data_IF_356790199220
#
_entry.id   IF_356790199220
#
_cell.length_a   1.000
_cell.length_b   1.000
_cell.length_c   1.000
_cell.angle_alpha   90.00
_cell.angle_beta   90.00
_cell.angle_gamma   90.00
#
_symmetry.space_group_name_H-M   'P 1'
#
loop_
_entity.id
_entity.type
_entity.pdbx_description
1 polymer ?
2 non-polymer ?
3 non-polymer ?
#
# COMPACT_ATOMS: atom_id res chain seq x y z
N UNK A 2 -18.50 24.43 12.36
CA UNK A 2 -17.24 23.65 12.13
C UNK A 2 -17.02 23.27 10.65
N UNK A 3 -15.76 23.28 10.24
CA UNK A 3 -15.48 23.07 8.85
C UNK A 3 -15.26 21.66 8.42
N UNK A 4 -15.41 21.43 7.14
CA UNK A 4 -15.35 20.11 6.55
C UNK A 4 -13.97 19.50 6.82
N UNK A 5 -13.96 18.23 7.23
CA UNK A 5 -12.75 17.43 7.32
C UNK A 5 -12.97 16.27 6.37
N UNK A 6 -11.90 15.56 6.00
CA UNK A 6 -12.08 14.53 4.98
C UNK A 6 -11.34 13.28 5.31
N UNK A 7 -11.63 12.23 4.55
CA UNK A 7 -10.84 11.00 4.57
C UNK A 7 -10.64 10.55 3.13
N UNK A 8 -9.55 9.82 2.88
CA UNK A 8 -9.23 9.36 1.53
C UNK A 8 -9.00 7.87 1.55
N UNK A 9 -9.40 7.21 0.45
CA UNK A 9 -9.23 5.78 0.34
C UNK A 9 -7.89 5.50 -0.33
N UNK A 10 -7.11 4.57 0.21
CA UNK A 10 -5.78 4.27 -0.32
C UNK A 10 -5.75 3.09 -1.29
N UNK A 11 -4.92 3.20 -2.33
CA UNK A 11 -4.82 2.15 -3.36
C UNK A 11 -3.99 0.95 -2.92
N UNK A 12 -3.30 1.09 -1.79
CA UNK A 12 -2.52 0.03 -1.18
C UNK A 12 -3.41 -1.05 -0.53
N UNK A 13 -4.33 -0.63 0.35
CA UNK A 13 -5.13 -1.57 1.12
C UNK A 13 -6.65 -1.39 0.98
N UNK A 14 -7.06 -0.36 0.23
CA UNK A 14 -8.47 -0.06 0.00
C UNK A 14 -9.22 0.52 1.25
N UNK A 15 -8.46 0.79 2.32
CA UNK A 15 -8.96 1.37 3.57
C UNK A 15 -8.94 2.91 3.49
N UNK A 16 -9.73 3.55 4.39
CA UNK A 16 -9.88 5.01 4.41
C UNK A 16 -9.06 5.62 5.52
N UNK A 17 -8.35 6.72 5.23
CA UNK A 17 -7.48 7.33 6.24
C UNK A 17 -7.79 8.80 6.33
N UNK A 18 -7.71 9.36 7.53
CA UNK A 18 -8.03 10.75 7.73
C UNK A 18 -7.03 11.61 6.96
N UNK A 19 -7.55 12.56 6.18
CA UNK A 19 -6.73 13.46 5.41
C UNK A 19 -6.41 14.68 6.26
N UNK A 20 -5.11 14.92 6.39
CA UNK A 20 -4.59 16.03 7.15
C UNK A 20 -4.63 17.36 6.41
N UNK A 21 -4.24 17.30 5.12
CA UNK A 21 -4.22 18.42 4.14
C UNK A 21 -3.97 17.93 2.70
N UNK A 22 -4.17 18.82 1.74
CA UNK A 22 -4.11 18.48 0.34
C UNK A 22 -2.99 19.30 -0.28
N UNK A 23 -2.13 18.65 -1.04
CA UNK A 23 -0.88 19.30 -1.42
C UNK A 23 -0.92 19.97 -2.82
N UNK A 24 -1.46 19.23 -3.76
CA UNK A 24 -1.49 19.64 -5.14
C UNK A 24 -2.52 18.78 -5.86
N UNK A 25 -2.56 18.83 -7.17
CA UNK A 25 -3.51 18.01 -7.93
C UNK A 25 -2.89 17.69 -9.29
N UNK A 26 -3.46 16.71 -9.98
CA UNK A 26 -3.03 16.42 -11.33
C UNK A 26 -4.17 15.82 -12.12
N UNK A 27 -4.16 16.10 -13.43
CA UNK A 27 -5.12 15.53 -14.38
C UNK A 27 -4.42 14.41 -15.15
N UNK A 28 -5.11 13.29 -15.32
CA UNK A 28 -4.60 12.20 -16.10
C UNK A 28 -4.96 12.33 -17.59
N UNK A 29 -4.08 11.83 -18.45
CA UNK A 29 -4.27 11.77 -19.90
C UNK A 29 -5.70 11.50 -20.20
N UNK A 30 -6.28 10.69 -19.34
CA UNK A 30 -7.64 10.18 -19.36
C UNK A 30 -8.71 11.16 -18.91
N UNK A 31 -8.33 12.18 -18.17
CA UNK A 31 -9.31 13.14 -17.70
C UNK A 31 -9.68 12.98 -16.23
N UNK A 32 -9.50 11.79 -15.65
CA UNK A 32 -9.70 11.64 -14.21
C UNK A 32 -8.83 12.65 -13.44
N UNK A 33 -9.40 13.17 -12.38
CA UNK A 33 -8.71 14.12 -11.58
C UNK A 33 -8.32 13.52 -10.26
N UNK A 34 -7.12 13.81 -9.87
CA UNK A 34 -6.53 13.17 -8.73
C UNK A 34 -5.92 14.23 -7.85
N UNK A 35 -5.62 13.86 -6.61
CA UNK A 35 -5.27 14.84 -5.63
C UNK A 35 -4.24 14.25 -4.68
N UNK A 36 -3.25 15.04 -4.33
CA UNK A 36 -2.12 14.56 -3.55
C UNK A 36 -2.45 14.88 -2.11
N UNK A 37 -2.58 13.84 -1.32
CA UNK A 37 -3.14 13.92 -0.02
C UNK A 37 -2.07 13.59 1.00
N UNK A 38 -2.02 14.33 2.10
CA UNK A 38 -1.14 14.00 3.23
C UNK A 38 -2.02 13.53 4.37
N UNK A 39 -1.65 12.39 4.94
CA UNK A 39 -2.44 11.71 5.97
C UNK A 39 -2.06 12.12 7.38
N UNK A 40 -3.01 12.12 8.31
CA UNK A 40 -2.70 12.57 9.66
C UNK A 40 -2.05 11.48 10.50
N UNK A 41 -0.95 11.83 11.18
CA UNK A 41 -0.19 10.88 12.02
C UNK A 41 1.28 10.78 11.67
N UNK A 46 2.02 7.89 4.13
CA UNK A 46 2.59 9.21 4.31
C UNK A 46 2.06 10.14 3.26
N UNK A 47 2.17 9.78 1.99
CA UNK A 47 1.70 10.72 0.94
C UNK A 47 1.17 10.00 -0.30
N UNK A 48 0.04 10.40 -0.88
CA UNK A 48 -0.57 9.61 -1.97
C UNK A 48 -1.37 10.37 -2.96
N UNK A 49 -1.39 9.89 -4.21
CA UNK A 49 -2.34 10.40 -5.18
C UNK A 49 -3.58 9.56 -5.09
N UNK A 50 -4.73 10.21 -4.94
CA UNK A 50 -6.00 9.52 -4.82
C UNK A 50 -7.01 10.17 -5.77
N UNK A 51 -7.81 9.37 -6.46
CA UNK A 51 -8.88 9.87 -7.32
C UNK A 51 -9.82 10.77 -6.53
N UNK A 52 -10.16 11.94 -7.04
CA UNK A 52 -11.05 12.79 -6.27
C UNK A 52 -12.44 12.17 -6.18
N UNK A 53 -13.10 11.88 -7.28
CA UNK A 53 -14.44 11.36 -7.23
C UNK A 53 -14.66 10.15 -6.38
N UNK A 54 -13.79 9.18 -6.51
CA UNK A 54 -14.07 7.89 -5.86
C UNK A 54 -13.46 7.75 -4.46
N UNK A 55 -12.29 8.35 -4.24
CA UNK A 55 -11.48 7.99 -3.09
C UNK A 55 -11.32 9.08 -2.04
N UNK A 56 -12.09 10.16 -2.17
CA UNK A 56 -12.07 11.23 -1.19
C UNK A 56 -13.50 11.61 -0.87
N UNK A 57 -13.84 11.60 0.41
CA UNK A 57 -15.15 11.98 0.87
C UNK A 57 -15.05 12.60 2.25
N UNK A 58 -16.18 13.15 2.73
CA UNK A 58 -16.22 13.76 4.06
C UNK A 58 -16.07 12.71 5.13
N UNK A 59 -15.35 13.11 6.16
CA UNK A 59 -14.96 12.20 7.19
C UNK A 59 -16.19 11.60 7.84
N UNK A 60 -16.12 10.28 8.06
CA UNK A 60 -17.10 9.56 8.84
C UNK A 60 -17.22 10.10 10.26
N UNK A 61 -18.32 9.80 10.93
CA UNK A 61 -18.62 10.42 12.20
C UNK A 61 -18.99 9.34 13.19
N UNK A 62 -18.35 9.34 14.38
CA UNK A 62 -18.67 8.44 15.48
C UNK A 62 -20.14 8.51 15.79
N UNK A 63 -20.71 7.39 16.21
CA UNK A 63 -22.07 7.37 16.72
C UNK A 63 -22.05 7.26 18.26
N UNK A 64 -22.78 8.12 18.93
CA UNK A 64 -22.86 8.01 20.35
C UNK A 64 -23.92 7.03 20.80
N UNK A 65 -23.74 6.43 21.95
CA UNK A 65 -24.70 5.39 22.32
C UNK A 65 -26.15 5.89 22.28
N UNK A 66 -26.37 7.13 22.72
CA UNK A 66 -27.71 7.65 22.84
C UNK A 66 -28.41 7.78 21.49
N UNK A 67 -27.66 7.65 20.39
CA UNK A 67 -28.22 7.84 19.04
C UNK A 67 -27.95 6.62 18.17
N UNK A 68 -27.67 5.48 18.80
CA UNK A 68 -27.42 4.26 18.06
C UNK A 68 -28.62 3.83 17.21
N UNK A 69 -29.78 4.44 17.45
CA UNK A 69 -31.00 4.09 16.71
C UNK A 69 -31.03 4.58 15.27
N UNK A 70 -30.10 5.47 14.92
CA UNK A 70 -30.09 6.09 13.58
C UNK A 70 -29.30 5.26 12.56
N UNK A 71 -28.73 4.14 13.03
CA UNK A 71 -28.05 3.17 12.18
C UNK A 71 -29.03 2.06 11.80
N UNK A 72 -29.23 1.80 10.52
CA UNK A 72 -30.19 0.84 10.07
C UNK A 72 -29.59 -0.17 9.11
N UNK A 73 -30.35 -1.15 8.64
CA UNK A 73 -29.81 -2.12 7.67
C UNK A 73 -29.66 -1.47 6.30
N UNK A 74 -28.64 -1.89 5.58
CA UNK A 74 -28.31 -1.28 4.31
C UNK A 74 -27.55 0.03 4.46
N UNK A 75 -27.44 0.55 5.67
CA UNK A 75 -26.62 1.73 5.89
C UNK A 75 -25.18 1.39 5.53
N UNK A 76 -24.48 2.34 4.88
CA UNK A 76 -23.02 2.24 4.67
C UNK A 76 -22.31 2.79 5.90
N UNK A 77 -21.29 2.07 6.38
CA UNK A 77 -20.50 2.51 7.53
C UNK A 77 -19.00 2.22 7.33
N UNK A 78 -18.15 3.11 7.85
CA UNK A 78 -16.73 2.84 7.96
C UNK A 78 -16.44 2.00 9.22
N UNK A 79 -15.94 0.78 9.02
CA UNK A 79 -15.80 -0.16 10.10
C UNK A 79 -14.36 -0.41 10.41
N UNK A 80 -14.05 -0.43 11.69
CA UNK A 80 -12.76 -0.87 12.15
C UNK A 80 -12.70 -2.39 12.05
N UNK A 81 -11.81 -2.87 11.19
CA UNK A 81 -11.69 -4.29 10.88
C UNK A 81 -10.37 -4.81 11.42
N UNK A 82 -10.42 -5.36 12.59
CA UNK A 82 -9.21 -5.77 13.19
C UNK A 82 -8.97 -7.22 12.98
N UNK A 83 -7.76 -7.54 12.62
CA UNK A 83 -7.45 -8.90 12.34
C UNK A 83 -6.08 -9.23 12.88
N UNK A 84 -5.47 -10.25 12.31
CA UNK A 84 -4.20 -10.77 12.74
C UNK A 84 -3.57 -9.75 13.63
N UNK A 85 -2.68 -8.97 13.03
CA UNK A 85 -2.23 -7.75 13.65
C UNK A 85 -3.08 -6.63 13.06
N UNK A 86 -3.05 -6.55 11.74
CA UNK A 86 -3.51 -5.36 11.06
C UNK A 86 -4.89 -4.99 11.35
N UNK A 87 -5.14 -3.70 11.19
CA UNK A 87 -6.37 -3.11 11.55
C UNK A 87 -6.59 -2.08 10.55
N UNK A 88 -7.66 -2.20 9.82
CA UNK A 88 -8.01 -1.28 8.78
C UNK A 88 -9.37 -0.69 9.01
N UNK A 89 -9.54 0.56 8.62
CA UNK A 89 -10.87 1.13 8.63
C UNK A 89 -11.41 1.02 7.21
N UNK A 90 -12.47 0.23 7.03
CA UNK A 90 -12.97 0.06 5.68
C UNK A 90 -14.47 -0.05 5.65
N UNK A 91 -15.03 0.05 4.44
CA UNK A 91 -16.47 0.16 4.27
C UNK A 91 -17.11 -1.21 4.42
N UNK A 92 -18.29 -1.24 5.04
CA UNK A 92 -19.18 -2.40 5.01
C UNK A 92 -20.62 -1.91 5.04
N UNK A 93 -21.61 -2.79 4.85
CA UNK A 93 -23.02 -2.40 5.02
C UNK A 93 -23.69 -3.24 6.10
N UNK A 94 -24.64 -2.64 6.82
CA UNK A 94 -25.30 -3.32 7.92
C UNK A 94 -26.26 -4.31 7.29
N UNK A 95 -26.14 -5.57 7.69
CA UNK A 95 -27.04 -6.59 7.19
C UNK A 95 -28.20 -6.87 8.13
N UNK A 96 -27.98 -6.60 9.42
CA UNK A 96 -28.84 -7.03 10.54
C UNK A 96 -28.37 -6.40 11.85
N UNK A 97 -29.34 -6.14 12.74
CA UNK A 97 -29.08 -5.56 14.09
C UNK A 97 -29.82 -6.26 15.23
N UNK A 98 -29.08 -6.73 16.22
CA UNK A 98 -29.64 -7.21 17.50
C UNK A 98 -29.49 -6.09 18.50
N UNK A 99 -30.60 -5.40 18.78
CA UNK A 99 -30.62 -4.28 19.69
C UNK A 99 -30.53 -4.82 21.10
N UNK A 100 -29.66 -4.23 21.94
CA UNK A 100 -29.52 -4.64 23.33
C UNK A 100 -30.21 -3.68 24.30
N UNK A 101 -30.24 -4.06 25.57
CA UNK A 101 -30.75 -3.20 26.61
C UNK A 101 -29.63 -2.42 27.22
N UNK A 102 -29.62 -1.14 26.95
CA UNK A 102 -28.52 -0.31 27.37
C UNK A 102 -28.99 1.14 27.44
N UNK A 103 -28.21 1.95 28.13
CA UNK A 103 -28.52 3.36 28.37
C UNK A 103 -27.66 4.24 27.46
N UNK A 104 -27.39 5.46 27.92
CA UNK A 104 -26.66 6.43 27.14
C UNK A 104 -25.17 6.22 27.32
N UNK A 105 -24.77 5.31 28.21
CA UNK A 105 -23.34 5.27 28.57
C UNK A 105 -22.52 4.46 27.58
N UNK A 106 -23.16 3.45 26.98
CA UNK A 106 -22.50 2.48 26.14
C UNK A 106 -23.54 1.60 25.50
N UNK A 107 -23.33 1.28 24.24
CA UNK A 107 -24.32 0.60 23.46
C UNK A 107 -23.89 -0.84 23.33
N UNK A 108 -24.72 -1.80 23.75
CA UNK A 108 -24.42 -3.22 23.53
C UNK A 108 -25.14 -3.88 22.35
N UNK A 109 -25.74 -3.06 21.47
CA UNK A 109 -26.25 -3.51 20.19
C UNK A 109 -25.18 -4.19 19.30
N UNK A 110 -25.61 -5.19 18.55
CA UNK A 110 -24.73 -5.96 17.67
C UNK A 110 -25.12 -5.74 16.20
N UNK A 111 -24.13 -5.30 15.43
CA UNK A 111 -24.30 -4.91 14.05
C UNK A 111 -23.56 -5.89 13.17
N UNK A 112 -24.30 -6.71 12.41
CA UNK A 112 -23.69 -7.61 11.44
C UNK A 112 -23.49 -6.83 10.15
N UNK A 113 -22.21 -6.70 9.76
CA UNK A 113 -21.84 -5.95 8.57
C UNK A 113 -21.20 -6.84 7.48
N UNK A 114 -21.42 -6.47 6.22
CA UNK A 114 -20.80 -7.20 5.13
C UNK A 114 -19.75 -6.33 4.50
N UNK A 115 -18.51 -6.73 4.58
CA UNK A 115 -17.48 -5.83 4.09
C UNK A 115 -17.51 -5.77 2.57
N UNK A 116 -17.52 -4.60 2.02
CA UNK A 116 -17.58 -4.43 0.60
C UNK A 116 -16.51 -5.13 -0.19
N UNK A 117 -15.29 -5.00 0.24
CA UNK A 117 -14.14 -5.50 -0.53
C UNK A 117 -14.25 -6.97 -0.93
N UNK A 118 -14.47 -7.83 0.06
CA UNK A 118 -14.47 -9.28 -0.13
C UNK A 118 -15.76 -9.95 0.32
N UNK A 119 -16.77 -9.18 0.67
CA UNK A 119 -18.05 -9.73 1.11
C UNK A 119 -18.01 -10.59 2.36
N UNK A 120 -16.90 -10.59 3.10
CA UNK A 120 -16.83 -11.30 4.40
C UNK A 120 -17.66 -10.60 5.46
N UNK A 121 -18.02 -11.33 6.50
CA UNK A 121 -18.97 -10.85 7.49
C UNK A 121 -18.42 -10.84 8.92
N UNK A 122 -18.72 -9.77 9.66
CA UNK A 122 -18.25 -9.63 11.03
C UNK A 122 -19.34 -8.94 11.84
N UNK A 123 -19.44 -9.31 13.14
CA UNK A 123 -20.33 -8.65 14.11
C UNK A 123 -19.58 -7.60 14.95
N UNK A 124 -20.02 -6.33 14.87
CA UNK A 124 -19.30 -5.21 15.48
C UNK A 124 -20.14 -4.45 16.52
N UNK A 125 -19.47 -3.90 17.54
CA UNK A 125 -20.10 -2.96 18.47
C UNK A 125 -20.16 -1.57 17.85
N UNK A 126 -21.01 -0.69 18.38
CA UNK A 126 -21.01 0.72 17.96
C UNK A 126 -19.61 1.32 18.08
N UNK A 127 -18.82 0.86 19.04
CA UNK A 127 -17.50 1.46 19.21
C UNK A 127 -16.55 1.22 18.04
N UNK A 128 -16.89 0.30 17.14
CA UNK A 128 -16.01 0.03 16.01
C UNK A 128 -16.63 0.50 14.68
N UNK A 129 -17.67 1.34 14.74
CA UNK A 129 -18.27 1.85 13.51
C UNK A 129 -18.48 3.37 13.49
N UNK A 130 -18.28 3.98 12.33
CA UNK A 130 -18.62 5.36 12.13
C UNK A 130 -19.65 5.44 10.99
N UNK A 131 -20.69 6.27 11.16
CA UNK A 131 -21.67 6.51 10.11
C UNK A 131 -21.14 7.49 9.05
N UNK A 132 -21.84 7.61 7.91
CA UNK A 132 -21.55 8.64 6.89
C UNK A 132 -22.39 9.90 7.18
N UNK A 133 -21.89 11.11 6.82
CA UNK A 133 -22.71 12.29 7.08
C UNK A 133 -24.08 12.18 6.41
N UNK A 134 -25.04 12.92 6.91
CA UNK A 134 -26.34 12.93 6.30
C UNK A 134 -27.21 11.84 6.90
N UNK B 1 22.04 8.64 8.29
CA UNK B 1 22.00 7.57 7.25
C UNK B 1 23.32 7.46 6.45
N UNK B 2 23.57 6.33 5.78
CA UNK B 2 24.85 6.11 5.07
C UNK B 2 24.85 6.83 3.73
N UNK B 3 26.00 6.84 3.04
CA UNK B 3 26.08 7.36 1.67
C UNK B 3 25.18 6.54 0.73
N UNK B 4 24.52 7.24 -0.19
CA UNK B 4 23.56 6.61 -1.08
C UNK B 4 24.27 5.69 -2.06
N UNK B 5 23.64 4.55 -2.31
CA UNK B 5 24.06 3.64 -3.35
C UNK B 5 22.82 3.34 -4.15
N UNK B 6 22.99 2.84 -5.38
CA UNK B 6 21.89 2.80 -6.30
C UNK B 6 21.82 1.49 -7.01
N UNK B 7 20.63 1.26 -7.55
CA UNK B 7 20.39 0.20 -8.46
C UNK B 7 19.73 0.82 -9.70
N UNK B 8 19.76 0.07 -10.80
CA UNK B 8 19.27 0.57 -12.06
C UNK B 8 18.66 -0.58 -12.80
N UNK B 9 17.58 -0.26 -13.52
CA UNK B 9 16.79 -1.24 -14.27
C UNK B 9 17.30 -1.36 -15.70
N UNK B 10 17.64 -2.57 -16.09
CA UNK B 10 18.20 -2.81 -17.40
C UNK B 10 17.08 -2.87 -18.41
N UNK B 11 17.31 -2.38 -19.64
CA UNK B 11 16.30 -2.48 -20.71
C UNK B 11 16.34 -3.86 -21.36
N UNK B 12 17.46 -4.54 -21.19
CA UNK B 12 17.58 -5.93 -21.57
C UNK B 12 16.45 -6.75 -21.01
N UNK B 13 16.28 -6.77 -19.71
CA UNK B 13 15.27 -7.64 -19.06
C UNK B 13 14.27 -7.01 -18.07
N UNK B 14 14.38 -5.70 -17.81
CA UNK B 14 13.49 -4.95 -16.88
C UNK B 14 13.71 -5.27 -15.41
N UNK B 15 14.79 -5.97 -15.10
CA UNK B 15 15.13 -6.33 -13.72
C UNK B 15 16.05 -5.25 -13.22
N UNK B 16 16.22 -5.17 -11.90
CA UNK B 16 17.13 -4.15 -11.33
C UNK B 16 18.50 -4.72 -10.97
N UNK B 17 19.54 -3.92 -11.12
CA UNK B 17 20.88 -4.42 -10.81
C UNK B 17 21.64 -3.35 -10.08
N UNK B 18 22.54 -3.73 -9.19
CA UNK B 18 23.32 -2.73 -8.49
C UNK B 18 24.19 -1.91 -9.45
N UNK B 19 24.18 -0.58 -9.24
CA UNK B 19 25.05 0.35 -9.94
C UNK B 19 26.34 0.57 -9.16
N UNK B 20 27.47 0.40 -9.86
CA UNK B 20 28.81 0.63 -9.28
C UNK B 20 29.37 2.04 -9.58
N UNK B 21 28.99 2.63 -10.71
CA UNK B 21 29.33 4.01 -10.98
C UNK B 21 28.56 4.53 -12.18
N UNK B 22 28.52 5.85 -12.29
CA UNK B 22 27.84 6.57 -13.36
C UNK B 22 28.93 7.22 -14.18
N UNK B 23 29.02 6.87 -15.45
CA UNK B 23 30.18 7.33 -16.21
C UNK B 23 29.96 8.70 -16.78
N UNK B 24 28.78 8.97 -17.29
CA UNK B 24 28.52 10.24 -17.95
C UNK B 24 27.01 10.39 -18.20
N UNK B 25 26.61 11.44 -18.90
CA UNK B 25 25.22 11.65 -19.20
C UNK B 25 25.02 12.16 -20.62
N UNK B 26 23.79 12.09 -21.13
CA UNK B 26 23.46 12.73 -22.43
C UNK B 26 22.02 13.21 -22.40
N UNK B 27 21.72 14.18 -23.25
CA UNK B 27 20.37 14.67 -23.44
C UNK B 27 19.98 14.32 -24.86
N UNK B 28 18.86 13.66 -25.03
CA UNK B 28 18.35 13.41 -26.37
C UNK B 28 17.78 14.70 -26.92
N UNK B 29 17.66 14.81 -28.23
CA UNK B 29 17.02 15.98 -28.85
C UNK B 29 15.62 16.26 -28.26
N UNK B 30 14.95 15.21 -27.81
CA UNK B 30 13.69 15.31 -27.11
C UNK B 30 13.72 16.08 -25.78
N UNK B 31 14.90 16.23 -25.18
CA UNK B 31 14.99 16.79 -23.85
C UNK B 31 15.28 15.66 -22.87
N UNK B 32 15.07 14.42 -23.30
CA UNK B 32 15.23 13.30 -22.41
C UNK B 32 16.67 13.15 -21.98
N UNK B 33 16.85 13.02 -20.65
CA UNK B 33 18.15 12.87 -19.97
C UNK B 33 18.34 11.42 -19.65
N UNK B 34 19.57 10.95 -19.85
CA UNK B 34 19.98 9.59 -19.49
C UNK B 34 21.41 9.63 -18.97
N UNK B 35 21.71 8.76 -18.00
CA UNK B 35 23.07 8.57 -17.51
C UNK B 35 23.63 7.22 -17.96
N UNK B 36 24.94 7.12 -18.11
CA UNK B 36 25.56 5.89 -18.51
C UNK B 36 25.96 5.20 -17.22
N UNK B 37 25.45 4.01 -16.94
CA UNK B 37 25.81 3.30 -15.72
C UNK B 37 26.70 2.11 -16.00
N UNK B 38 27.59 1.81 -15.06
CA UNK B 38 28.35 0.59 -15.06
C UNK B 38 27.74 -0.21 -13.91
N UNK B 39 27.42 -1.48 -14.16
CA UNK B 39 26.75 -2.29 -13.15
C UNK B 39 27.79 -3.04 -12.36
N UNK B 40 27.50 -3.29 -11.08
CA UNK B 40 28.36 -4.04 -10.17
C UNK B 40 28.64 -5.45 -10.68
N UNK B 41 29.90 -5.85 -10.63
CA UNK B 41 30.29 -7.19 -11.05
C UNK B 41 30.25 -7.46 -12.54
N UNK B 42 30.09 -6.42 -13.36
CA UNK B 42 30.09 -6.57 -14.82
C UNK B 42 31.09 -5.65 -15.49
N UNK B 43 31.73 -6.12 -16.56
CA UNK B 43 32.67 -5.29 -17.36
C UNK B 43 31.95 -4.15 -18.08
N UNK B 44 32.69 -3.40 -18.90
CA UNK B 44 32.13 -2.29 -19.68
C UNK B 44 31.07 -2.65 -20.72
N UNK B 45 31.04 -3.89 -21.14
CA UNK B 45 30.13 -4.29 -22.19
C UNK B 45 28.69 -4.35 -21.80
N UNK B 46 28.47 -4.35 -20.51
CA UNK B 46 27.15 -4.36 -19.93
C UNK B 46 26.62 -3.02 -19.66
N UNK B 47 27.43 -2.02 -19.84
CA UNK B 47 27.00 -0.62 -19.54
C UNK B 47 25.80 -0.24 -20.34
N UNK B 48 24.98 0.67 -19.81
CA UNK B 48 23.79 1.12 -20.50
C UNK B 48 23.48 2.58 -20.29
N UNK B 49 22.77 3.15 -21.25
CA UNK B 49 22.07 4.43 -21.03
C UNK B 49 20.75 4.12 -20.37
N UNK B 50 20.45 4.80 -19.27
CA UNK B 50 19.15 4.63 -18.59
C UNK B 50 18.58 5.97 -18.19
N UNK B 51 17.25 6.10 -18.32
CA UNK B 51 16.55 7.26 -17.80
C UNK B 51 16.72 7.36 -16.27
N UNK B 52 17.03 8.57 -15.77
CA UNK B 52 17.26 8.81 -14.34
C UNK B 52 16.02 8.67 -13.47
N UNK B 53 14.88 9.17 -13.94
CA UNK B 53 13.67 9.16 -13.11
C UNK B 53 13.14 7.74 -12.94
N UNK B 54 12.86 7.11 -14.05
CA UNK B 54 12.29 5.81 -14.08
C UNK B 54 13.21 4.70 -13.72
N UNK B 55 14.47 4.82 -14.10
CA UNK B 55 15.33 3.63 -14.10
C UNK B 55 16.51 3.64 -13.14
N UNK B 56 16.67 4.73 -12.38
CA UNK B 56 17.66 4.77 -11.29
C UNK B 56 16.99 5.09 -9.96
N UNK B 57 17.38 4.37 -8.90
CA UNK B 57 16.84 4.58 -7.56
C UNK B 57 17.81 4.05 -6.51
N UNK B 58 17.71 4.54 -5.27
CA UNK B 58 18.52 4.00 -4.14
C UNK B 58 18.35 2.52 -4.03
N UNK B 59 19.43 1.82 -3.72
CA UNK B 59 19.33 0.37 -3.54
C UNK B 59 18.20 -0.04 -2.62
N UNK B 60 17.55 -1.15 -2.96
CA UNK B 60 16.57 -1.75 -2.09
C UNK B 60 17.28 -2.39 -0.91
N UNK B 61 16.51 -2.63 0.17
CA UNK B 61 17.10 -2.98 1.49
C UNK B 61 16.60 -4.32 2.05
N UNK B 62 17.53 -5.26 2.34
CA UNK B 62 17.17 -6.49 3.04
C UNK B 62 16.32 -6.24 4.29
N UNK B 63 15.40 -7.16 4.56
CA UNK B 63 14.53 -7.06 5.70
C UNK B 63 14.87 -8.24 6.62
N UNK B 64 15.24 -7.96 7.85
CA UNK B 64 15.65 -9.02 8.71
C UNK B 64 14.49 -9.61 9.43
N UNK B 65 14.64 -10.82 9.93
CA UNK B 65 13.56 -11.49 10.65
C UNK B 65 12.97 -10.68 11.81
N UNK B 66 13.77 -9.82 12.45
CA UNK B 66 13.29 -8.97 13.55
C UNK B 66 12.25 -7.95 13.11
N UNK B 67 12.19 -7.69 11.81
CA UNK B 67 11.46 -6.56 11.26
C UNK B 67 10.49 -6.89 10.12
N UNK B 68 10.18 -8.17 9.90
CA UNK B 68 9.15 -8.49 8.91
C UNK B 68 7.83 -7.78 9.18
N UNK B 69 7.61 -7.40 10.43
CA UNK B 69 6.48 -6.57 10.81
C UNK B 69 6.28 -5.40 9.85
N UNK B 70 7.38 -4.81 9.39
CA UNK B 70 7.34 -3.53 8.66
C UNK B 70 6.86 -3.59 7.21
N UNK B 71 7.13 -4.70 6.51
CA UNK B 71 6.46 -4.99 5.21
C UNK B 71 4.92 -5.01 5.35
N UNK B 72 4.20 -4.52 4.36
CA UNK B 72 2.75 -4.59 4.38
C UNK B 72 2.07 -4.72 3.04
N UNK B 73 0.82 -5.12 3.04
CA UNK B 73 0.09 -5.25 1.78
C UNK B 73 0.04 -3.93 1.04
N UNK B 74 0.28 -3.99 -0.27
CA UNK B 74 0.36 -2.79 -1.10
C UNK B 74 1.78 -2.34 -1.40
N UNK B 75 2.75 -2.80 -0.58
CA UNK B 75 4.18 -2.42 -0.63
C UNK B 75 4.86 -2.82 -1.93
N UNK B 76 5.74 -1.95 -2.42
CA UNK B 76 6.60 -2.23 -3.58
C UNK B 76 7.81 -2.93 -3.04
N UNK B 77 8.18 -4.06 -3.65
CA UNK B 77 9.34 -4.85 -3.22
C UNK B 77 10.26 -5.25 -4.38
N UNK B 78 11.58 -5.15 -4.16
CA UNK B 78 12.49 -5.83 -5.08
C UNK B 78 12.48 -7.33 -4.75
N UNK B 79 11.86 -8.12 -5.63
CA UNK B 79 11.69 -9.57 -5.44
C UNK B 79 12.65 -10.39 -6.26
N UNK B 80 13.32 -11.33 -5.61
CA UNK B 80 14.11 -12.36 -6.27
C UNK B 80 13.19 -13.40 -6.90
N UNK B 81 12.99 -13.25 -8.20
CA UNK B 81 12.17 -14.15 -8.98
C UNK B 81 13.06 -15.16 -9.74
N UNK B 82 13.15 -16.36 -9.22
CA UNK B 82 13.93 -17.37 -9.83
C UNK B 82 13.07 -18.23 -10.70
N UNK B 83 13.46 -18.34 -11.96
CA UNK B 83 12.80 -19.21 -12.91
C UNK B 83 13.87 -20.17 -13.45
N UNK B 84 13.47 -21.30 -14.06
CA UNK B 84 14.39 -22.28 -14.63
C UNK B 84 15.72 -21.74 -15.14
N UNK B 85 15.67 -20.85 -16.12
CA UNK B 85 16.90 -20.40 -16.77
C UNK B 85 17.43 -19.10 -16.16
N UNK B 86 16.52 -18.36 -15.57
CA UNK B 86 16.83 -17.05 -15.14
C UNK B 86 16.43 -16.82 -13.73
N UNK B 87 17.27 -16.16 -12.99
CA UNK B 87 16.87 -15.62 -11.71
C UNK B 87 17.06 -14.09 -11.77
N UNK B 88 15.97 -13.33 -11.74
CA UNK B 88 16.06 -11.86 -11.77
C UNK B 88 15.67 -11.26 -10.45
N UNK B 89 15.99 -9.98 -10.28
CA UNK B 89 15.47 -9.21 -9.20
C UNK B 89 14.50 -8.20 -9.78
N UNK B 90 13.20 -8.35 -9.52
CA UNK B 90 12.28 -7.43 -10.13
C UNK B 90 11.14 -6.97 -9.26
N UNK B 91 10.44 -5.95 -9.72
CA UNK B 91 9.44 -5.32 -8.89
C UNK B 91 8.16 -6.11 -8.83
N UNK B 92 7.69 -6.32 -7.61
CA UNK B 92 6.36 -6.82 -7.38
C UNK B 92 5.75 -6.02 -6.26
N UNK B 93 4.44 -6.17 -6.08
CA UNK B 93 3.67 -5.54 -5.02
C UNK B 93 3.07 -6.62 -4.12
N UNK B 94 2.97 -6.33 -2.83
CA UNK B 94 2.45 -7.29 -1.86
C UNK B 94 0.92 -7.35 -1.92
N UNK B 95 0.39 -8.53 -2.22
CA UNK B 95 -1.06 -8.68 -2.37
C UNK B 95 -1.76 -9.10 -1.10
N UNK B 96 -1.01 -9.73 -0.19
CA UNK B 96 -1.54 -10.44 0.98
C UNK B 96 -0.37 -11.02 1.77
N UNK B 97 -0.51 -11.12 3.09
CA UNK B 97 0.52 -11.75 3.89
C UNK B 97 -0.06 -12.70 4.93
N UNK B 98 0.38 -13.94 4.90
CA UNK B 98 0.04 -14.93 5.88
C UNK B 98 1.12 -14.98 6.89
N UNK B 99 0.96 -14.28 8.01
CA UNK B 99 2.01 -14.26 9.03
C UNK B 99 2.26 -15.64 9.70
N UNK B 100 3.35 -15.79 10.45
CA UNK B 100 3.64 -17.03 11.13
C UNK B 100 4.30 -16.81 12.48
N UNK B 101 4.24 -17.81 13.36
CA UNK B 101 4.92 -17.77 14.65
C UNK B 101 6.42 -18.01 14.47
N UNK B 102 7.27 -17.05 14.89
CA UNK B 102 8.73 -17.26 14.82
C UNK B 102 9.53 -16.26 15.65
N UNK B 103 10.71 -16.70 16.08
CA UNK B 103 11.72 -15.88 16.77
C UNK B 103 12.47 -15.02 15.77
N UNK B 104 13.52 -14.32 16.23
CA UNK B 104 14.32 -13.44 15.37
C UNK B 104 15.37 -14.14 14.54
N UNK B 105 15.51 -15.46 14.66
CA UNK B 105 16.52 -16.16 13.88
C UNK B 105 16.09 -16.25 12.40
N UNK B 106 14.83 -16.59 12.19
CA UNK B 106 14.30 -16.69 10.87
C UNK B 106 12.82 -16.39 10.81
N UNK B 107 12.42 -15.71 9.74
CA UNK B 107 11.02 -15.37 9.48
C UNK B 107 10.34 -16.35 8.53
N UNK B 108 9.16 -16.84 8.91
CA UNK B 108 8.44 -17.81 8.11
C UNK B 108 7.07 -17.36 7.70
N UNK B 109 6.90 -16.06 7.50
CA UNK B 109 5.69 -15.52 6.83
C UNK B 109 5.75 -15.68 5.32
N UNK B 110 4.56 -15.68 4.69
CA UNK B 110 4.43 -15.96 3.25
C UNK B 110 3.74 -14.81 2.51
N UNK B 111 4.53 -14.16 1.64
CA UNK B 111 4.11 -12.90 1.04
C UNK B 111 3.71 -13.08 -0.40
N UNK B 112 2.41 -13.19 -0.65
CA UNK B 112 1.91 -13.26 -2.03
C UNK B 112 2.28 -11.97 -2.73
N UNK B 113 2.99 -12.11 -3.84
CA UNK B 113 3.47 -10.96 -4.62
C UNK B 113 2.85 -11.01 -6.01
N UNK B 114 2.44 -9.86 -6.49
CA UNK B 114 2.12 -9.75 -7.86
C UNK B 114 3.17 -8.97 -8.57
N UNK B 115 3.71 -9.57 -9.61
CA UNK B 115 4.81 -8.92 -10.34
C UNK B 115 4.33 -7.83 -11.26
N UNK B 116 5.05 -6.76 -11.33
CA UNK B 116 4.59 -5.65 -12.08
C UNK B 116 4.58 -5.91 -13.54
N UNK B 117 5.59 -6.60 -14.01
CA UNK B 117 5.80 -6.77 -15.44
C UNK B 117 4.64 -7.50 -16.12
N UNK B 118 4.27 -8.65 -15.56
CA UNK B 118 3.38 -9.58 -16.25
C UNK B 118 2.16 -9.96 -15.39
N UNK B 119 1.96 -9.25 -14.27
CA UNK B 119 0.89 -9.53 -13.28
C UNK B 119 0.77 -10.98 -12.81
N UNK B 120 1.81 -11.77 -13.06
CA UNK B 120 1.87 -13.12 -12.53
C UNK B 120 2.02 -12.97 -11.03
N UNK B 121 1.80 -14.03 -10.29
CA UNK B 121 1.88 -13.93 -8.85
C UNK B 121 2.74 -15.06 -8.30
N UNK B 122 3.30 -14.86 -7.11
CA UNK B 122 4.22 -15.80 -6.50
C UNK B 122 4.28 -15.57 -5.00
N UNK B 123 4.31 -16.68 -4.24
CA UNK B 123 4.41 -16.65 -2.80
C UNK B 123 5.86 -16.76 -2.43
N UNK B 124 6.37 -15.72 -1.75
CA UNK B 124 7.79 -15.57 -1.45
C UNK B 124 8.07 -15.49 0.06
N UNK B 125 9.17 -16.12 0.51
CA UNK B 125 9.63 -16.00 1.89
C UNK B 125 10.46 -14.75 2.02
N UNK B 126 10.80 -14.35 3.24
CA UNK B 126 11.52 -13.09 3.49
C UNK B 126 12.86 -12.99 2.79
N UNK B 127 13.61 -14.07 2.79
CA UNK B 127 14.91 -14.10 2.09
C UNK B 127 14.86 -13.61 0.61
N UNK B 128 13.71 -13.70 -0.05
CA UNK B 128 13.62 -13.36 -1.45
C UNK B 128 13.00 -11.99 -1.74
N UNK B 129 12.81 -11.16 -0.72
CA UNK B 129 12.26 -9.82 -0.96
C UNK B 129 13.13 -8.71 -0.36
N UNK B 130 13.13 -7.53 -1.00
CA UNK B 130 13.75 -6.35 -0.38
C UNK B 130 12.82 -5.17 -0.40
N UNK B 131 12.94 -4.34 0.63
CA UNK B 131 12.10 -3.16 0.75
C UNK B 131 12.77 -1.95 0.14
N UNK B 132 11.94 -0.98 -0.22
CA UNK B 132 12.38 0.33 -0.66
C UNK B 132 12.66 1.18 0.58
N UNK B 133 13.69 2.03 0.54
CA UNK B 133 13.96 3.08 1.53
C UNK B 133 12.76 3.96 1.91
N UNK B 134 12.74 4.43 3.14
CA UNK B 134 11.69 5.33 3.58
C UNK B 134 10.41 4.60 3.89
X LIG C 1 -27.55 0.71 20.91
X LIG D 1 -14.42 17.05 -2.30
X LIG D 1 -13.00 16.78 -1.91
X LIG D 1 -12.37 17.96 -1.27
X LIG D 1 -11.39 18.45 -2.26
X LIG D 1 -10.34 19.21 -1.56
X LIG D 1 -9.95 20.32 -2.44
X LIG D 1 -10.06 21.58 -1.66
X LIG D 1 -9.27 21.45 -0.41
X LIG D 1 -10.04 20.56 0.46
X LIG D 1 -11.01 19.78 -0.36
X LIG D 1 -14.61 15.90 -3.03
X LIG D 1 -15.95 15.56 -3.08
X LIG D 1 -16.25 15.20 -1.80
X LIG D 1 -17.52 14.68 -1.86
X LIG D 1 -17.47 13.27 -2.23
X LIG D 1 -17.30 13.48 -3.70
X LIG D 1 -16.11 14.34 -4.01
X LIG D 1 -17.77 15.06 -0.49
X LIG D 1 -17.68 16.47 -0.54
X LIG D 1 -16.98 12.26 -4.29
X LIG D 1 -16.33 14.78 -5.33
X LIG D 1 -18.73 12.73 -2.07
X LIG D 1 -19.40 12.65 -3.30
X LIG D 1 -19.08 11.44 -3.87
X LIG D 1 -19.28 11.40 -5.29
X LIG D 1 -20.59 12.07 -5.53
X LIG D 1 -21.47 11.79 -4.34
X LIG D 1 -20.93 12.55 -3.16
X LIG D 1 -18.28 12.12 -6.18
X LIG D 1 -18.16 13.49 -5.83
X LIG D 1 -21.11 11.52 -6.70
X LIG D 1 -22.79 12.24 -4.59
X LIG D 1 -21.35 11.91 -1.95
X LIG E 1 7.49 -12.84 9.72
X LIG F 1 18.25 9.50 -8.10
X LIG F 1 19.13 9.55 -9.32
X LIG F 1 20.53 9.08 -9.00
X LIG F 1 21.52 10.23 -8.98
X LIG F 1 22.80 9.79 -9.62
X LIG F 1 23.22 10.82 -10.61
X LIG F 1 24.60 10.49 -11.16
X LIG F 1 25.64 10.72 -10.10
X LIG F 1 24.92 10.76 -8.79
X LIG F 1 23.91 9.67 -8.62
X LIG F 1 17.11 8.71 -8.35
X LIG F 1 15.98 9.46 -8.21
X LIG F 1 16.31 10.18 -7.07
X LIG F 1 15.15 10.51 -6.38
X LIG F 1 14.85 9.44 -5.49
X LIG F 1 15.18 8.24 -6.32
X LIG F 1 14.90 8.56 -7.75
X LIG F 1 15.41 11.63 -5.43
X LIG F 1 15.52 12.83 -6.19
X LIG F 1 16.56 8.07 -6.21
X LIG F 1 13.67 9.24 -7.85
X LIG F 1 13.48 9.61 -5.50
X LIG F 1 13.11 10.28 -4.31
X LIG F 1 12.26 11.31 -4.65
X LIG F 1 11.65 10.97 -5.86
X LIG F 1 11.06 9.55 -5.97
X LIG F 1 11.52 8.59 -4.87
X LIG F 1 12.13 9.35 -3.71
X LIG F 1 10.58 12.04 -5.99
X LIG F 1 11.13 13.32 -5.69
X LIG F 1 11.49 9.01 -7.21
X LIG F 1 10.44 7.80 -4.41
X LIG F 1 12.81 8.47 -2.80
#
# INVERSE_FOLDING_TARGET
>A
SADLAFEAKSARDYAWYDVSSFLTYRVLRTGELEVRVRFSGFDNRHDEWVNVKTSVRERSIPVEPSECGRVNVGDLLLCFQEREDQALYCDGHVLNIKRGIHDHARCNCVFLVRYELDNTEESLGLERICRRPEE
>B
SADLAFEAKSARDYAWYDVSSFLTYRVLRTGELEVRVRFSGFDNRHDEWVNVKTSVRERSIPVEPSECGRVNVGDLLLCFQEREDQALYCDGHVLNIKRGIHDHARCNCVFLVRYELDNTEESLGLERICRRPEE
>C hetero
1 ZN ZN
>D hetero
1 CVM C1 C2 C3 C4 C6 C7 C8 C9 C10 C11 O12 C13 O14 C15 C16 C17 C18 C19 O20 O21 O22 O23 C24 O25 C26 C27 C28 C29 C30 O31 O32 O33 O34
>E hetero
1 ZN ZN
>F hetero
1 CVM C1 C2 C3 C4 C6 C7 C8 C9 C10 C11 O12 C13 O14 C15 C16 C17 C18 C19 O20 O21 O22 O23 C24 O25 C26 C27 C28 C29 C30 O31 O32 O33 O34
#
